data_IF_982484677293
#
_entry.id   IF_982484677293
#
_cell.length_a   1.000
_cell.length_b   1.000
_cell.length_c   1.000
_cell.angle_alpha   90.00
_cell.angle_beta   90.00
_cell.angle_gamma   90.00
#
_symmetry.space_group_name_H-M   'P 1'
#
loop_
_entity.id
_entity.type
_entity.pdbx_description
1 polymer ?
#
# COMPACT_ATOMS: atom_id res chain seq x y z
N UNK A 1 13.88 -11.61 1.47
CA UNK A 1 12.97 -11.44 2.89
C UNK A 1 11.94 -11.84 2.34
N UNK A 2 11.08 -12.86 2.87
CA UNK A 2 9.30 -12.61 2.91
C UNK A 2 8.94 -11.22 3.30
N UNK A 3 7.45 -10.63 2.92
CA UNK A 3 7.64 -9.72 3.87
C UNK A 3 6.22 -10.16 4.38
N UNK A 4 5.97 -9.60 5.65
CA UNK A 4 5.21 -10.23 6.37
C UNK A 4 3.76 -9.40 6.20
N UNK A 5 2.29 -9.71 5.76
CA UNK A 5 1.72 -8.53 5.97
C UNK A 5 0.78 -8.56 7.04
N UNK A 6 0.98 -9.33 8.08
CA UNK A 6 0.71 -9.33 9.79
C UNK A 6 1.54 -8.25 10.13
N UNK A 7 2.88 -8.22 10.13
CA UNK A 7 3.61 -7.02 10.63
C UNK A 7 3.21 -5.70 9.84
N UNK A 8 3.25 -5.61 8.77
CA UNK A 8 3.25 -4.02 8.00
C UNK A 8 1.60 -3.91 8.84
N UNK A 9 0.89 -4.69 8.52
CA UNK A 9 -0.57 -4.15 9.41
C UNK A 9 -0.69 -3.31 10.36
N UNK A 10 0.30 -4.47 11.72
CA UNK A 10 -0.18 -3.80 12.65
C UNK A 10 1.08 -2.60 13.15
N UNK A 11 2.34 -1.93 11.95
CA UNK A 11 2.81 -1.32 12.29
C UNK A 11 2.15 -0.02 11.57
N UNK A 12 0.81 -0.18 11.09
CA UNK A 12 -0.10 1.18 10.76
C UNK A 12 -1.00 1.24 12.26
N UNK A 13 -1.10 0.19 12.85
CA UNK A 13 -2.20 0.33 13.56
C UNK A 13 -1.35 0.98 15.11
N UNK A 14 -0.80 2.67 14.02
CA UNK A 14 -0.60 3.41 15.83
C UNK A 14 -1.86 3.39 16.84
N UNK A 15 -1.10 4.06 18.13
CA UNK A 15 -1.79 4.24 19.05
C UNK A 15 -3.18 5.02 18.38
N UNK A 16 -2.55 6.35 17.81
CA UNK A 16 -3.24 7.97 17.10
C UNK A 16 -4.08 6.65 16.57
N UNK A 17 -4.31 6.11 15.18
CA UNK A 17 -5.43 5.63 15.04
C UNK A 17 -6.04 4.89 15.66
N UNK A 18 -5.82 3.84 16.89
CA UNK A 18 -6.47 3.22 17.46
C UNK A 18 -8.14 4.56 18.62
N UNK A 19 -6.91 5.05 18.89
CA UNK A 19 -7.75 6.38 19.28
C UNK A 19 -8.78 7.32 18.25
N UNK A 20 -8.53 7.17 17.86
CA UNK A 20 -9.18 7.93 16.98
C UNK A 20 -10.19 6.68 16.55
N UNK A 21 -10.29 6.04 16.41
CA UNK A 21 -10.80 5.08 15.84
C UNK A 21 -12.05 4.71 17.54
N UNK A 22 -11.69 4.35 18.57
CA UNK A 22 -12.63 4.52 19.81
C UNK A 22 -13.23 5.61 19.85
N UNK A 23 -12.84 6.85 19.64
CA UNK A 23 -13.40 8.24 19.73
C UNK A 23 -14.70 8.12 18.77
N UNK A 24 -14.82 7.61 17.43
CA UNK A 24 -15.61 7.58 16.67
C UNK A 24 -16.50 6.88 17.13
N UNK A 25 -16.09 5.51 17.11
CA UNK A 25 -17.40 4.65 17.56
C UNK A 25 -17.89 4.76 19.08
N UNK A 26 -17.36 5.48 19.46
CA UNK A 26 -18.03 5.62 20.96
C UNK A 26 -17.62 4.75 21.82
N UNK A 27 -16.51 4.04 21.61
CA UNK A 27 -15.75 2.90 22.29
C UNK A 27 -14.65 2.98 23.38
N UNK A 28 -13.95 2.48 24.58
CA UNK A 28 -12.95 2.43 25.17
C UNK A 28 -11.68 2.17 23.72
N UNK A 29 -10.47 2.57 24.46
CA UNK A 29 -9.31 1.93 23.47
C UNK A 29 -9.35 0.71 23.11
N UNK A 30 -9.25 0.02 24.79
CA UNK A 30 -8.86 -1.39 24.55
C UNK A 30 -9.73 -2.43 23.66
N UNK A 31 -11.06 -1.53 23.67
CA UNK A 31 -12.42 -2.36 22.76
C UNK A 31 -11.53 -2.21 21.61
N UNK A 32 -11.12 -1.47 20.69
CA UNK A 32 -10.96 -0.63 19.61
C UNK A 32 -9.89 -1.48 19.40
N UNK A 33 -8.54 -1.70 19.93
CA UNK A 33 -7.39 -2.50 20.07
C UNK A 33 -8.39 -3.80 19.80
N UNK A 34 -8.41 -4.45 20.63
CA UNK A 34 -9.46 -5.58 20.48
C UNK A 34 -9.56 -6.04 19.07
N UNK A 35 -10.62 -5.36 18.64
CA UNK A 35 -11.31 -5.18 17.65
C UNK A 35 -10.91 -5.18 16.43
N UNK A 36 -9.58 -4.25 15.84
CA UNK A 36 -9.02 -3.61 14.99
C UNK A 36 -8.06 -5.02 15.08
N UNK A 37 -7.28 -5.71 15.83
CA UNK A 37 -6.36 -6.96 15.95
C UNK A 37 -6.50 -8.03 15.35
N UNK A 38 -8.45 -7.97 15.94
CA UNK A 38 -9.19 -9.29 15.16
C UNK A 38 -9.61 -8.90 13.74
N UNK A 39 -10.31 -8.06 13.13
CA UNK A 39 -10.26 -7.32 12.29
C UNK A 39 -9.18 -7.68 10.92
N UNK A 40 -8.22 -7.16 11.50
CA UNK A 40 -7.02 -7.29 10.23
C UNK A 40 -6.82 -8.47 9.72
N UNK A 41 -6.64 -9.67 9.81
CA UNK A 41 -6.75 -10.54 9.53
C UNK A 41 -7.84 -11.48 8.72
N UNK A 42 -9.24 -11.44 9.72
CA UNK A 42 -10.18 -11.76 9.44
C UNK A 42 -10.36 -11.08 7.79
N UNK A 43 -10.09 -9.20 7.37
CA UNK A 43 -9.82 -8.93 6.36
C UNK A 43 -9.08 -9.53 5.22
N UNK A 44 -8.03 -9.97 5.61
CA UNK A 44 -6.90 -10.22 4.76
C UNK A 44 -7.37 -11.85 4.38
N UNK A 45 -8.03 -12.65 5.37
CA UNK A 45 -8.46 -13.85 5.27
C UNK A 45 -9.79 -13.99 4.12
N UNK A 46 -10.39 -13.18 3.97
CA UNK A 46 -11.32 -13.41 3.31
C UNK A 46 -11.34 -12.47 1.79
N UNK A 47 -9.74 -11.58 1.62
CA UNK A 47 -9.62 -11.32 0.46
C UNK A 47 -8.53 -12.02 0.24
N UNK A 48 -8.24 -13.15 1.04
CA UNK A 48 -7.26 -13.61 0.62
C UNK A 48 -8.31 -15.16 -0.49
N UNK A 49 -9.55 -15.63 -0.19
CA UNK A 49 -10.68 -16.37 -0.63
C UNK A 49 -11.07 -15.49 -1.95
N UNK A 50 -11.06 -13.95 -2.01
CA UNK A 50 -11.74 -13.26 -2.87
C UNK A 50 -11.04 -13.54 -4.27
N UNK A 51 -9.62 -13.03 -3.73
CA UNK A 51 -8.24 -13.50 -5.03
C UNK A 51 -7.83 -15.01 -4.97
N UNK A 52 -9.46 -16.22 -4.94
CA UNK A 52 -8.66 -17.34 -5.11
C UNK A 52 -9.65 -17.53 -6.38
N UNK A 53 -10.34 -16.47 -7.04
CA UNK A 53 -11.27 -16.49 -8.34
C UNK A 53 -10.22 -15.57 -9.23
N UNK A 54 -10.74 -15.73 -10.47
CA UNK A 54 -10.02 -14.31 -11.73
C UNK A 54 -10.77 -13.31 -11.25
N UNK A 55 -12.18 -13.74 -10.77
CA UNK A 55 -13.23 -12.19 -10.93
C UNK A 55 -12.80 -11.41 -9.48
N UNK A 56 -12.46 -11.73 -8.63
CA UNK A 56 -11.89 -11.33 -7.49
C UNK A 56 -10.50 -10.88 -7.24
N UNK A 57 -9.69 -11.37 -8.36
CA UNK A 57 -8.07 -11.01 -8.40
C UNK A 57 -8.30 -9.29 -9.47
N UNK A 58 -9.32 -9.39 -10.10
CA UNK A 58 -9.20 -8.06 -11.07
C UNK A 58 -10.30 -7.07 -10.33
N UNK A 59 -11.23 -7.60 -9.42
CA UNK A 59 -11.95 -6.63 -8.88
C UNK A 59 -11.41 -5.98 -7.66
N UNK A 60 -10.06 -6.54 -7.03
CA UNK A 60 -8.68 -5.75 -5.98
C UNK A 60 -7.96 -5.54 -6.82
N UNK A 61 -7.52 -5.43 -8.29
CA UNK A 61 -6.86 -5.29 -8.89
C UNK A 61 -6.93 -3.63 -9.61
N UNK A 62 -8.28 -3.57 -9.53
CA UNK A 62 -9.17 -2.30 -10.10
C UNK A 62 -9.12 -1.26 -9.02
N UNK A 63 -9.65 -1.77 -7.82
CA UNK A 63 -9.84 -1.24 -6.93
C UNK A 63 -8.26 -0.51 -6.43
N UNK A 64 -7.50 -1.28 -6.24
CA UNK A 64 -5.71 -0.81 -5.91
C UNK A 64 -5.78 -0.04 -6.78
N UNK A 65 -5.79 -0.07 -8.17
CA UNK A 65 -5.14 0.99 -9.39
C UNK A 65 -6.12 2.05 -9.08
N UNK A 66 -7.43 1.85 -8.55
CA UNK A 66 -7.94 3.37 -8.03
C UNK A 66 -8.00 4.08 -7.38
N UNK A 67 -7.12 4.13 -6.14
CA UNK A 67 -7.06 3.91 -4.97
C UNK A 67 -5.51 4.83 -4.86
N UNK A 68 -4.67 4.35 -6.32
CA UNK A 68 -3.35 5.39 -6.11
C UNK A 68 -2.84 6.33 -5.88
N UNK A 69 -3.57 7.55 -5.18
CA UNK A 69 -3.89 9.00 -5.22
C UNK A 69 -4.52 8.92 -3.67
N UNK A 70 -5.36 8.31 -3.17
CA UNK A 70 -6.37 8.43 -1.94
C UNK A 70 -5.33 7.89 -1.08
N UNK A 71 -4.58 7.88 -0.13
CA UNK A 71 -4.22 7.13 1.27
C UNK A 71 -5.17 7.58 2.42
N UNK A 72 -5.62 6.36 2.77
CA UNK A 72 -6.65 6.28 3.78
C UNK A 72 -6.36 6.76 4.99
N UNK A 73 -5.12 7.03 5.62
CA UNK A 73 -4.73 8.37 6.87
C UNK A 73 -4.66 9.38 6.47
N UNK A 74 -4.36 9.75 5.18
CA UNK A 74 -4.57 11.03 4.48
C UNK A 74 -6.57 11.82 4.61
N UNK A 75 -7.12 10.72 4.23
CA UNK A 75 -8.78 11.07 4.46
C UNK A 75 -8.88 10.81 6.31
N UNK A 76 -7.96 10.10 6.80
CA UNK A 76 -8.73 10.49 8.33
C UNK A 76 -8.10 11.48 8.29
N UNK A 77 -7.32 12.43 7.48
CA UNK A 77 -7.12 13.92 8.73
C UNK A 77 -8.19 15.25 7.77
N UNK A 78 -8.46 14.86 6.88
CA UNK A 78 -9.30 15.64 6.27
C UNK A 78 -10.45 15.20 6.04
N UNK A 79 -11.24 14.13 6.21
CA UNK A 79 -12.42 14.21 6.43
C UNK A 79 -12.77 13.22 8.00
N UNK A 80 -12.11 13.17 8.60
CA UNK A 80 -12.44 12.02 9.73
C UNK A 80 -12.52 10.59 9.54
N UNK A 81 -12.67 10.02 10.67
CA UNK A 81 -13.37 8.57 10.62
C UNK A 81 -14.61 8.34 10.20
N UNK A 82 -15.79 9.47 10.24
CA UNK A 82 -16.54 8.95 9.33
C UNK A 82 -17.01 8.76 7.72
N UNK A 83 -15.75 10.06 7.11
CA UNK A 83 -15.53 9.81 5.66
C UNK A 83 -14.72 8.76 5.10
N UNK A 84 -13.66 8.06 6.21
CA UNK A 84 -13.31 7.11 5.98
C UNK A 84 -13.99 5.74 6.13
N UNK A 85 -14.78 5.56 6.96
CA UNK A 85 -16.27 4.55 7.27
C UNK A 85 -16.68 4.62 5.86
N UNK A 86 -17.33 5.81 5.27
CA UNK A 86 -18.44 5.57 4.11
C UNK A 86 -17.80 4.97 3.01
N UNK A 87 -16.18 5.45 2.67
CA UNK A 87 -15.43 4.87 1.57
C UNK A 87 -15.26 3.93 2.07
N UNK A 88 -14.93 2.84 3.11
CA UNK A 88 -14.36 1.78 3.50
C UNK A 88 -15.89 1.22 3.14
N UNK A 89 -17.10 1.08 3.37
CA UNK A 89 -18.03 0.33 3.23
C UNK A 89 -18.62 0.27 2.13
N UNK A 90 -18.24 1.12 1.25
CA UNK A 90 -18.38 0.98 -0.02
C UNK A 90 -17.62 0.32 -1.50
N UNK A 91 -16.50 0.29 -0.81
CA UNK A 91 -15.15 0.00 -0.86
C UNK A 91 -15.49 -1.86 -0.56
N UNK A 92 -15.67 -2.28 0.37
CA UNK A 92 -15.49 -3.47 0.91
C UNK A 92 -17.07 -4.04 0.29
N UNK A 93 -18.31 -3.24 0.46
CA UNK A 93 -19.26 -3.84 -0.02
C UNK A 93 -19.07 -4.21 -1.49
N UNK A 94 -18.32 -3.74 -2.51
CA UNK A 94 -18.27 -3.36 -3.42
C UNK A 94 -17.34 -4.63 -3.82
N UNK A 95 -15.84 -4.66 -3.18
CA UNK A 95 -15.28 -6.08 -3.12
C UNK A 95 -15.74 -7.32 -2.83
N UNK A 96 -16.22 -7.74 -1.19
CA UNK A 96 -16.89 -9.23 -0.77
C UNK A 96 -18.09 -9.30 -0.73
N UNK A 97 -19.06 -7.65 -1.21
CA UNK A 97 -20.53 -8.02 -1.37
C UNK A 97 -20.95 -7.93 -0.20
N UNK A 98 -22.17 -7.32 0.31
CA UNK A 98 -23.49 -6.45 1.34
C UNK A 98 -23.37 -8.17 2.42
N UNK A 99 -23.56 -9.12 1.86
CA UNK A 99 -24.09 -10.20 2.68
C UNK A 99 -22.52 -10.17 3.76
N UNK A 100 -21.37 -10.58 2.77
CA UNK A 100 -20.01 -10.89 3.56
C UNK A 100 -19.24 -9.83 4.56
N UNK A 101 -20.02 -8.47 4.38
CA UNK A 101 -19.98 -7.29 5.06
C UNK A 101 -20.63 -8.00 6.26
N UNK A 102 -21.81 -8.20 6.05
CA UNK A 102 -22.63 -8.31 7.16
C UNK A 102 -22.30 -9.32 8.05
N UNK A 103 -22.26 -10.16 7.25
CA UNK A 103 -21.46 -11.41 8.43
C UNK A 103 -20.04 -11.15 9.11
N UNK A 104 -19.16 -10.46 8.33
CA UNK A 104 -17.97 -10.23 9.16
C UNK A 104 -18.43 -8.75 10.14
N UNK A 105 -19.64 -7.93 9.94
CA UNK A 105 -19.95 -7.13 11.30
C UNK A 105 -20.30 -7.49 11.83
N UNK A 106 -21.24 -8.55 12.01
CA UNK A 106 -22.00 -9.35 13.19
C UNK A 106 -21.02 -10.21 13.94
N UNK A 107 -19.72 -10.50 13.21
CA UNK A 107 -18.49 -11.53 14.14
C UNK A 107 -17.96 -10.46 14.53
N UNK A 108 -17.23 -9.55 14.14
CA UNK A 108 -16.31 -8.72 14.30
C UNK A 108 -17.07 -7.89 15.99
N UNK A 109 -18.15 -7.56 15.71
CA UNK A 109 -19.04 -6.71 16.85
C UNK A 109 -19.39 -8.22 17.74
N UNK A 110 -19.94 -8.82 17.83
CA UNK A 110 -19.79 -9.94 18.71
C UNK A 110 -18.69 -10.02 19.51
N UNK A 111 -17.33 -10.63 18.40
CA UNK A 111 -16.23 -10.51 19.45
C UNK A 111 -15.71 -9.55 20.45
N UNK A 112 -16.27 -8.24 20.16
CA UNK A 112 -15.88 -7.09 20.08
C UNK A 112 -16.89 -6.41 21.03
N UNK A 113 -17.96 -7.43 21.55
CA UNK A 113 -18.91 -6.98 22.54
C UNK A 113 -19.69 -5.33 22.25
N UNK A 114 -19.79 -5.00 21.10
CA UNK A 114 -19.82 -3.58 19.91
C UNK A 114 -21.38 -3.79 19.34
N UNK A 115 -21.74 -4.63 19.42
CA UNK A 115 -22.79 -5.10 18.68
C UNK A 115 -22.30 -5.15 16.93
N UNK A 116 -23.61 -5.14 15.93
CA UNK A 116 -23.44 -5.44 14.45
C UNK A 116 -23.32 -4.32 14.39
N UNK A 117 -23.46 -3.04 14.67
CA UNK A 117 -23.73 -1.75 13.96
C UNK A 117 -21.86 -1.24 14.79
N UNK A 118 -20.99 -1.31 15.41
CA UNK A 118 -20.26 -0.93 15.83
C UNK A 118 -18.79 -2.10 15.12
N UNK A 119 -19.31 -3.35 14.61
CA UNK A 119 -18.59 -4.08 14.13
C UNK A 119 -18.10 -3.87 12.58
N UNK A 120 -19.70 -3.42 12.21
CA UNK A 120 -19.56 -2.64 10.81
C UNK A 120 -18.70 -1.74 10.41
N UNK A 121 -18.69 -0.77 11.40
CA UNK A 121 -18.28 0.19 10.99
C UNK A 121 -16.96 0.52 11.66
N UNK A 122 -16.71 -0.79 12.14
CA UNK A 122 -14.72 -0.48 12.93
C UNK A 122 -14.48 -1.22 11.16
N UNK A 123 -15.29 -2.06 10.66
CA UNK A 123 -14.56 -3.15 9.38
C UNK A 123 -14.70 -1.93 8.42
N UNK A 124 -15.57 -0.88 7.68
CA UNK A 124 -15.71 0.30 7.30
C UNK A 124 -14.11 1.07 7.78
N UNK A 125 -13.66 1.45 8.69
CA UNK A 125 -12.90 2.39 8.99
C UNK A 125 -10.96 1.62 8.72
N UNK A 126 -11.42 0.14 8.95
CA UNK A 126 -10.20 -1.02 9.25
C UNK A 126 -9.73 -1.43 7.55
N UNK A 127 -11.32 -1.77 7.00
CA UNK A 127 -10.91 -2.06 5.55
C UNK A 127 -10.30 -1.12 4.79
N UNK A 128 -10.39 0.09 4.65
CA UNK A 128 -9.69 0.98 3.36
C UNK A 128 -8.04 0.74 4.32
N UNK A 129 -7.68 0.61 5.72
CA UNK A 129 -6.62 0.62 6.25
C UNK A 129 -5.52 -0.21 5.35
N UNK A 130 -6.14 -1.33 5.61
CA UNK A 130 -5.45 -2.74 5.16
C UNK A 130 -5.52 -2.84 3.43
N UNK A 131 -6.52 -2.01 2.85
CA UNK A 131 -6.54 -1.80 1.36
C UNK A 131 -5.28 -0.93 1.34
N UNK A 132 -5.40 0.04 2.01
CA UNK A 132 -3.95 1.07 1.58
C UNK A 132 -2.89 0.40 1.97
N UNK A 133 -2.91 -0.45 2.93
CA UNK A 133 -1.28 -0.91 3.32
C UNK A 133 -1.26 -2.18 2.26
N UNK A 134 -1.95 -3.06 1.28
CA UNK A 134 -1.47 -3.29 0.53
C UNK A 134 -1.64 -2.41 -1.02
N UNK A 135 -2.20 -1.66 -1.12
CA UNK A 135 -1.65 -0.87 -2.71
C UNK A 135 -0.30 -0.29 -2.18
N UNK A 136 -0.01 0.16 -1.03
CA UNK A 136 1.01 0.66 -0.42
C UNK A 136 2.47 -0.84 -1.24
N UNK A 137 2.29 -1.52 -0.57
CA UNK A 137 2.75 -3.00 -0.74
C UNK A 137 2.92 -3.29 -2.35
N UNK A 138 1.68 -3.15 -2.58
CA UNK A 138 1.84 -3.98 -3.85
C UNK A 138 3.58 -2.68 -5.09
N UNK A 139 3.30 -1.80 -4.82
CA UNK A 139 3.90 -0.32 -5.10
C UNK A 139 5.63 -0.50 -4.71
N UNK A 140 5.30 -0.45 -3.37
CA UNK A 140 7.01 -0.50 -3.03
C UNK A 140 7.66 -2.40 -3.30
N UNK A 141 7.03 -3.09 -3.85
CA UNK A 141 7.41 -4.74 -4.05
C UNK A 141 7.43 -4.60 -5.36
N UNK A 142 6.84 -3.84 -6.16
CA UNK A 142 6.83 -3.72 -7.69
C UNK A 142 5.94 -5.17 -8.34
N UNK A 143 4.96 -5.39 -7.33
CA UNK A 143 4.48 -6.82 -7.91
C UNK A 143 2.72 -6.50 -8.69
N UNK A 144 2.28 -7.07 -10.05
CA UNK A 144 1.39 -7.31 -9.89
C UNK A 144 0.43 -7.24 -9.40
N UNK A 145 -0.66 -6.84 -10.04
CA UNK A 145 -2.28 -8.04 -9.16
C UNK A 145 -2.08 -9.51 -9.01
N UNK A 146 -1.79 -10.30 -9.83
CA UNK A 146 -1.55 -11.59 -9.84
C UNK A 146 -0.55 -12.19 -9.05
N UNK A 147 0.97 -11.44 -9.00
CA UNK A 147 1.48 -11.54 -7.69
C UNK A 147 0.82 -11.32 -6.53
N UNK A 148 0.73 -10.30 -6.41
CA UNK A 148 -0.18 -9.99 -5.15
C UNK A 148 -1.23 -11.05 -4.93
N UNK A 149 -1.70 -11.18 -5.44
CA UNK A 149 -2.65 -12.49 -5.60
C UNK A 149 -2.59 -14.04 -5.16
N UNK A 150 -1.20 -14.43 -5.57
CA UNK A 150 -0.41 -14.97 -4.97
C UNK A 150 0.27 -15.06 -3.98
N UNK A 151 0.37 -13.60 -3.22
CA UNK A 151 1.28 -13.49 -2.18
C UNK A 151 0.15 -13.90 -1.36
N UNK A 152 -1.38 -13.43 -1.38
CA UNK A 152 -2.29 -13.55 -0.78
C UNK A 152 -2.75 -14.60 0.05
N UNK A 153 -2.63 -15.20 -1.29
CA UNK A 153 -3.18 -16.93 -1.36
C UNK A 153 -2.26 -17.66 -0.67
N UNK A 154 -1.10 -17.37 -0.79
CA UNK A 154 0.26 -18.38 0.01
C UNK A 154 0.63 -17.80 1.39
N UNK A 155 -0.02 -16.70 1.76
CA UNK A 155 0.07 -16.72 3.05
C UNK A 155 -1.36 -16.77 4.00
N UNK A 156 -2.58 -17.54 3.02
CA UNK A 156 -4.07 -17.24 3.42
C UNK A 156 -3.95 -17.95 4.97
N UNK A 157 -3.22 -18.96 5.14
CA UNK A 157 -2.52 -19.59 6.55
C UNK A 157 -2.20 -19.44 7.27
N UNK A 158 -1.30 -18.15 7.46
CA UNK A 158 -0.52 -17.58 8.43
C UNK A 158 -2.16 -16.52 8.78
N UNK A 159 -2.88 -15.80 8.04
CA UNK A 159 -3.89 -14.74 8.13
C UNK A 159 -5.05 -15.60 9.07
N UNK A 160 -5.60 -16.85 8.80
CA UNK A 160 -6.55 -17.85 9.41
C UNK A 160 -5.77 -18.20 10.75
N UNK A 161 -4.62 -18.60 10.81
CA UNK A 161 -3.54 -18.67 12.22
C UNK A 161 -3.99 -17.38 13.38
N UNK A 162 -3.84 -16.57 12.40
CA UNK A 162 -3.86 -15.69 13.55
C UNK A 162 -5.55 -14.73 13.74
N UNK A 163 -6.30 -15.28 13.06
CA UNK A 163 -7.91 -15.46 13.89
C UNK A 163 -7.59 -15.61 15.08
N UNK A 164 -8.25 -14.57 16.24
CA UNK A 164 -8.73 -15.03 17.03
C UNK A 164 -9.64 -16.63 17.28
N UNK A 165 -9.14 -17.43 17.76
CA UNK A 165 -10.30 -18.62 18.01
C UNK A 165 -11.77 -18.33 18.34
N UNK A 166 -12.58 -17.58 19.28
CA UNK A 166 -13.52 -17.31 19.64
C UNK A 166 -14.08 -16.50 17.96
N UNK A 167 -13.39 -15.87 17.39
CA UNK A 167 -13.64 -14.75 16.42
C UNK A 167 -14.17 -15.82 15.04
N UNK A 168 -12.99 -16.75 15.09
CA UNK A 168 -12.88 -18.19 13.76
C UNK A 168 -14.10 -19.03 13.91
N UNK A 169 -14.57 -19.26 14.64
CA UNK A 169 -15.40 -19.88 15.69
C UNK A 169 -16.87 -19.40 15.37
N UNK A 170 -17.07 -18.10 15.14
CA UNK A 170 -18.29 -17.23 14.73
C UNK A 170 -18.06 -17.13 13.33
N UNK A 171 -17.16 -16.50 12.85
CA UNK A 171 -17.37 -16.69 11.45
C UNK A 171 -16.98 -18.11 10.58
N UNK A 172 -17.13 -18.99 11.53
CA UNK A 172 -17.74 -20.96 10.29
C UNK A 172 -18.69 -20.71 10.47
N UNK A 173 -19.50 -20.66 12.04
CA UNK A 173 -21.06 -20.53 12.01
C UNK A 173 -21.88 -19.64 11.36
N UNK A 174 -21.47 -18.48 10.81
CA UNK A 174 -22.00 -17.70 10.01
C UNK A 174 -21.78 -18.23 8.58
N UNK A 175 -21.10 -19.40 8.29
CA UNK A 175 -20.86 -19.91 6.96
C UNK A 175 -19.89 -19.34 6.16
N UNK A 176 -18.65 -18.46 6.68
CA UNK A 176 -17.84 -17.80 6.25
C UNK A 176 -16.26 -18.25 5.77
N UNK A 177 -15.97 -19.64 6.58
CA UNK A 177 -14.58 -20.28 6.54
C UNK A 177 -15.34 -21.23 6.21
N UNK A 178 -16.36 -22.12 6.02
CA UNK A 178 -16.45 -23.12 5.67
C UNK A 178 -16.98 -23.68 4.53
N UNK A 179 -16.77 -22.72 3.72
CA UNK A 179 -17.04 -23.04 1.99
C UNK A 179 -16.10 -24.26 1.42
N UNK A 180 -14.90 -24.57 2.28
CA UNK A 180 -13.87 -25.29 1.53
C UNK A 180 -13.65 -26.96 1.71
N UNK A 181 -15.20 -27.17 2.52
CA UNK A 181 -15.16 -28.74 3.03
C UNK A 181 -16.28 -29.49 2.32
N UNK A 182 -17.65 -28.39 1.76
CA UNK A 182 -18.52 -28.73 1.54
C UNK A 182 -18.73 -28.74 -0.12
N UNK A 183 -17.49 -28.32 -0.77
CA UNK A 183 -17.62 -28.12 -2.13
C UNK A 183 -17.26 -29.50 -2.77
N UNK A 184 -16.47 -30.24 -2.17
CA UNK A 184 -15.92 -32.19 -3.20
C UNK A 184 -16.72 -32.85 -2.60
N UNK A 185 -18.10 -32.32 -1.89
CA UNK A 185 -19.21 -33.89 -1.24
C UNK A 185 -20.83 -33.60 -1.74
N UNK A 186 -20.40 -32.62 -2.80
CA UNK A 186 -21.63 -32.07 -3.53
C UNK A 186 -21.65 -32.39 -4.93
N UNK A 187 -20.21 -32.30 -5.06
CA UNK A 187 -20.18 -33.25 -6.73
C UNK A 187 -19.74 -34.32 -6.82
N UNK A 188 -19.80 -35.50 -5.57
CA UNK A 188 -19.82 -37.00 -5.48
C UNK A 188 -21.64 -37.21 -5.40
N UNK A 189 -22.00 -36.45 -4.60
CA UNK A 189 -23.81 -36.88 -4.78
C UNK A 189 -24.72 -36.61 -6.02
N UNK A 190 -24.06 -35.38 -6.62
CA UNK A 190 -24.84 -35.51 -7.91
C UNK A 190 -24.39 -36.25 -9.29
N UNK A 191 -23.46 -36.69 -8.83
CA UNK A 191 -22.70 -37.56 -9.77
C UNK A 191 -23.43 -39.09 -9.82
N UNK A 192 -24.02 -39.79 -8.43
CA UNK A 192 -24.42 -40.48 -8.56
C UNK A 192 -26.07 -40.52 -9.32
N UNK A 193 -26.90 -39.38 -9.27
CA UNK A 193 -28.04 -39.54 -9.54
C UNK A 193 -28.44 -39.36 -11.46
N UNK A 194 -27.21 -39.67 -12.17
CA UNK A 194 -26.99 -39.56 -13.49
C UNK A 194 -26.15 -40.77 -13.83
N UNK A 195 -26.02 -41.48 -13.02
CA UNK A 195 -25.31 -42.81 -13.61
C UNK A 195 -26.31 -44.54 -13.55
N UNK A 196 -27.43 -44.29 -14.25
CA UNK A 196 -28.54 -44.65 -13.82
C UNK A 196 -29.33 -45.34 -15.64
N UNK A 197 -28.85 -44.18 -16.26
CA UNK A 197 -29.22 -44.11 -18.00
C UNK A 197 -28.43 -43.77 -18.76
N UNK A 198 -27.40 -44.53 -19.55
CA UNK A 198 -26.60 -44.94 -20.59
C UNK A 198 -25.33 -45.81 -20.18
N UNK A 199 -25.46 -46.97 -20.63
CA UNK A 199 -24.24 -47.77 -20.89
C UNK A 199 -24.08 -47.24 -22.36
N UNK A 200 -22.83 -48.24 -22.41
CA UNK A 200 -22.31 -48.55 -24.01
C UNK A 200 -21.79 -46.82 -24.88
N UNK A 201 -20.06 -47.32 -25.05
CA UNK A 201 -19.32 -47.06 -25.76
C UNK A 201 -18.24 -45.82 -25.62
N UNK A 202 -16.94 -45.72 -25.39
CA UNK A 202 -15.73 -45.13 -25.48
C UNK A 202 -14.87 -46.21 -24.36
N UNK A 203 -14.14 -46.87 -24.62
CA UNK A 203 -12.81 -47.33 -24.34
C UNK A 203 -12.10 -47.53 -25.57
N UNK A 204 -11.14 -46.21 -25.29
CA UNK A 204 -10.00 -46.05 -26.57
C UNK A 204 -9.73 -44.35 -26.86
N UNK A 205 -8.81 -43.78 -25.98
CA UNK A 205 -7.45 -43.20 -26.67
C UNK A 205 -6.55 -42.75 -25.72
N UNK A 206 -5.95 -43.98 -25.03
CA UNK A 206 -4.72 -43.24 -24.56
C UNK A 206 -3.30 -43.58 -25.83
N UNK A 207 -2.19 -42.61 -25.49
CA UNK A 207 -1.54 -42.81 -26.83
C UNK A 207 -2.08 -42.59 -28.40
N UNK A 208 -1.69 -41.96 -29.58
CA UNK A 208 0.12 -41.28 -29.90
C UNK A 208 -0.05 -39.88 -29.83
N UNK A 209 1.17 -38.80 -29.93
CA UNK A 209 1.28 -37.56 -30.17
C UNK A 209 2.91 -37.34 -29.62
N UNK A 210 3.59 -38.11 -30.36
CA UNK A 210 4.75 -37.93 -29.40
C UNK A 210 5.54 -37.10 -30.91
N UNK A 211 6.50 -36.18 -30.90
CA UNK A 211 7.75 -35.61 -31.58
C UNK A 211 7.49 -34.26 -32.57
N UNK A 212 8.33 -33.21 -31.88
CA UNK A 212 9.14 -31.83 -32.62
C UNK A 212 9.64 -31.09 -31.75
N UNK A 213 10.95 -31.47 -31.60
CA UNK A 213 12.28 -31.01 -31.37
C UNK A 213 12.37 -29.28 -31.49
N UNK A 214 12.07 -28.81 -30.56
CA UNK A 214 13.38 -27.34 -30.47
C UNK A 214 13.39 -26.49 -29.07
N UNK A 215 14.78 -27.10 -29.37
CA UNK A 215 15.73 -26.46 -28.04
C UNK A 215 15.72 -25.17 -27.96
N UNK A 216 15.43 -24.91 -26.91
CA UNK A 216 14.90 -23.29 -26.66
C UNK A 216 16.57 -23.00 -25.93
N UNK A 217 17.15 -22.05 -27.07
CA UNK A 217 18.15 -20.67 -26.27
C UNK A 217 17.77 -20.47 -25.03
N UNK A 218 16.91 -20.51 -24.59
CA UNK A 218 16.54 -19.97 -23.18
C UNK A 218 17.50 -20.12 -21.88
N UNK A 219 18.09 -21.46 -21.72
CA UNK A 219 19.57 -21.83 -20.96
C UNK A 219 20.56 -20.91 -21.01
N UNK A 220 20.82 -20.60 -22.19
CA UNK A 220 22.26 -19.75 -22.21
C UNK A 220 22.48 -18.38 -21.68
N UNK A 221 20.34 -17.73 -22.00
CA UNK A 221 20.41 -16.07 -21.64
C UNK A 221 20.47 -16.65 -19.91
N UNK A 222 19.74 -17.74 -19.15
CA UNK A 222 19.83 -17.60 -17.96
C UNK A 222 21.05 -18.17 -17.34
N UNK A 223 22.45 -18.34 -17.85
CA UNK A 223 23.22 -18.63 -17.70
C UNK A 223 24.06 -17.42 -17.48
N UNK A 224 24.38 -16.07 -18.11
CA UNK A 224 24.36 -15.11 -18.12
C UNK A 224 23.93 -14.30 -17.08
N UNK A 225 22.74 -14.20 -17.29
CA UNK A 225 22.04 -13.36 -16.05
C UNK A 225 22.38 -14.23 -13.97
N UNK A 226 22.57 -15.51 -14.80
CA UNK A 226 23.15 -16.14 -12.99
C UNK A 226 24.33 -15.45 -12.71
N UNK A 227 25.38 -15.72 -14.15
CA UNK A 227 26.80 -15.14 -14.30
C UNK A 227 27.12 -13.52 -13.60
N UNK A 228 26.05 -12.43 -13.51
CA UNK A 228 26.00 -10.92 -13.79
C UNK A 228 25.80 -10.83 -11.76
N UNK A 229 24.76 -11.96 -11.40
CA UNK A 229 24.56 -11.74 -9.88
C UNK A 229 25.40 -12.07 -9.26
N UNK A 230 26.02 -13.52 -9.60
CA UNK A 230 26.95 -14.09 -8.76
C UNK A 230 28.54 -13.35 -8.69
N UNK A 231 28.78 -12.44 -9.57
CA UNK A 231 29.62 -11.49 -10.15
C UNK A 231 29.50 -10.64 -8.72
N UNK A 232 28.33 -9.92 -8.78
CA UNK A 232 27.73 -8.75 -7.58
C UNK A 232 27.80 -9.33 -6.17
N UNK A 233 27.38 -10.30 -6.05
CA UNK A 233 27.62 -10.99 -4.54
C UNK A 233 29.07 -11.31 -4.05
N UNK A 234 30.07 -11.23 -4.68
CA UNK A 234 31.61 -11.29 -4.34
C UNK A 234 31.98 -9.99 -4.06
N UNK A 235 31.81 -8.93 -3.94
CA UNK A 235 32.18 -7.68 -4.03
C UNK A 235 31.51 -6.93 -2.89
N UNK A 236 30.87 -7.84 -2.22
CA UNK A 236 30.56 -7.10 -0.51
C UNK A 236 31.43 -7.82 0.28
N UNK A 237 32.33 -7.22 1.31
CA UNK A 237 33.11 -7.13 2.73
C UNK A 237 31.63 -7.69 3.38
N UNK A 238 31.96 -8.47 3.77
CA UNK A 238 31.06 -9.48 5.35
C UNK A 238 31.59 -8.15 6.66
N UNK A 239 30.37 -7.34 7.33
CA UNK A 239 30.22 -7.36 8.42
C UNK A 239 29.64 -7.92 9.41
N UNK A 240 29.66 -9.37 9.99
CA UNK A 240 29.32 -9.09 11.46
C UNK A 240 27.89 -9.22 11.75
N UNK A 241 27.74 -10.25 12.34
CA UNK A 241 26.62 -10.47 13.15
C UNK A 241 27.06 -10.67 14.52
N UNK A 242 26.39 -11.19 15.44
CA UNK A 242 26.06 -11.12 16.92
C UNK A 242 25.89 -9.98 18.21
N UNK A 243 25.36 -9.34 18.96
CA UNK A 243 24.33 -9.99 20.19
C UNK A 243 23.37 -9.73 20.39
N UNK A 244 22.46 -11.20 20.95
CA UNK A 244 21.21 -10.45 21.72
C UNK A 244 21.66 -9.65 23.36
N UNK A 245 20.75 -8.86 23.88
CA UNK A 245 20.85 -8.88 25.28
C UNK A 245 19.36 -7.98 25.73
N UNK A 246 18.61 -8.72 26.40
CA UNK A 246 17.33 -8.68 26.90
C UNK A 246 17.92 -7.62 28.03
N UNK A 247 17.27 -6.83 28.86
CA UNK A 247 17.00 -6.75 30.34
C UNK A 247 16.66 -5.20 30.78
N UNK A 248 15.59 -5.23 31.65
CA UNK A 248 14.78 -4.44 32.53
C UNK A 248 14.63 -3.14 31.82
N UNK A 249 13.33 -2.41 32.58
CA UNK A 249 12.88 -1.20 33.03
C UNK A 249 13.73 -0.53 34.29
N UNK A 250 13.87 1.18 34.15
CA UNK A 250 13.87 2.06 34.98
C UNK A 250 13.66 3.43 34.28
N UNK A 251 13.45 4.20 34.94
CA UNK A 251 12.91 5.70 34.22
C UNK A 251 14.01 6.31 35.04
N UNK A 252 14.78 7.52 34.17
CA UNK A 252 15.49 8.69 34.58
C UNK A 252 15.82 9.52 33.24
N UNK A 253 15.50 10.72 33.60
CA UNK A 253 15.72 12.23 33.17
C UNK A 253 16.39 12.77 32.34
N UNK A 254 15.89 13.66 31.64
CA UNK A 254 15.94 14.44 31.03
C UNK A 254 18.01 15.08 30.17
N UNK A 255 17.58 14.84 28.88
CA UNK A 255 18.58 15.14 28.30
C UNK A 255 18.30 16.79 26.99
N UNK A 256 18.62 17.80 27.72
CA UNK A 256 18.21 19.22 27.00
C UNK A 256 19.20 19.09 25.87
N UNK A 257 18.26 19.12 24.49
CA UNK A 257 19.26 19.13 23.43
C UNK A 257 18.17 19.01 22.38
N UNK A 258 18.04 20.13 21.89
CA UNK A 258 17.37 20.36 20.52
C UNK A 258 15.68 19.92 19.82
N UNK A 259 14.93 21.02 20.32
CA UNK A 259 13.72 20.48 19.95
C UNK A 259 14.09 20.51 18.15
N UNK A 260 12.65 19.28 17.68
CA UNK A 260 12.42 19.73 16.19
C UNK A 260 12.28 21.24 15.97
N UNK A 261 13.30 21.39 14.69
CA UNK A 261 13.00 23.03 14.04
C UNK A 261 11.13 22.89 13.53
N UNK A 262 10.48 23.66 14.68
CA UNK A 262 9.55 23.97 14.00
C UNK A 262 9.76 24.78 12.67
N UNK A 263 8.95 24.17 11.41
CA UNK A 263 9.18 24.28 10.47
C UNK A 263 8.08 24.70 9.84
N UNK A 264 6.88 24.98 10.72
CA UNK A 264 5.62 25.61 10.58
C UNK A 264 5.40 27.25 10.91
N UNK A 265 4.78 27.87 9.60
CA UNK A 265 4.90 29.60 9.53
C UNK A 265 3.52 29.76 9.53
N UNK A 266 2.39 30.19 10.27
CA UNK A 266 1.24 31.10 10.40
C UNK A 266 0.27 29.71 9.76
N UNK A 267 0.54 28.76 10.80
CA UNK A 267 -0.06 26.86 10.52
C UNK A 267 0.06 26.55 9.74
N UNK A 268 0.47 26.65 8.52
CA UNK A 268 1.41 25.56 7.23
C UNK A 268 2.52 25.07 7.82
N UNK A 269 3.08 23.89 6.99
CA UNK A 269 4.25 23.18 7.62
C UNK A 269 4.84 23.47 6.35
N UNK A 270 5.78 24.08 6.13
CA UNK A 270 7.00 24.04 4.42
C UNK A 270 7.76 23.08 4.43
N UNK A 271 7.81 22.21 4.95
CA UNK A 271 8.40 20.99 4.55
C UNK A 271 7.28 20.37 3.71
N UNK A 272 6.06 20.09 4.08
CA UNK A 272 5.10 19.46 3.66
C UNK A 272 4.66 19.76 2.41
N UNK A 273 4.79 21.75 2.37
CA UNK A 273 4.31 22.26 1.20
C UNK A 273 5.85 21.78 0.18
N UNK A 274 6.44 21.99 0.54
CA UNK A 274 7.88 21.94 -0.20
C UNK A 274 8.05 20.51 -0.95
N UNK A 275 7.41 19.63 0.17
CA UNK A 275 7.75 18.00 -0.57
C UNK A 275 6.53 18.06 -1.39
N UNK A 276 5.48 18.50 -1.59
CA UNK A 276 4.26 18.85 -2.33
C UNK A 276 4.36 19.42 -3.67
N UNK A 277 5.14 20.49 -3.35
CA UNK A 277 5.65 21.18 -4.93
C UNK A 277 6.78 20.43 -5.70
N UNK A 278 7.44 19.95 -4.88
CA UNK A 278 8.65 18.88 -5.41
C UNK A 278 7.76 17.62 -5.85
N UNK A 279 7.18 17.13 -5.18
CA UNK A 279 5.91 15.50 -5.76
C UNK A 279 5.53 15.97 -7.57
N UNK A 280 4.98 17.17 -7.27
CA UNK A 280 4.61 17.81 -8.84
C UNK A 280 5.48 18.17 -9.38
N UNK A 281 6.63 18.66 -9.75
CA UNK A 281 7.85 18.70 -10.45
C UNK A 281 8.74 17.20 -10.49
N UNK A 282 8.78 16.37 -9.76
CA UNK A 282 8.96 14.74 -10.40
C UNK A 282 8.26 14.33 -10.46
N UNK A 283 6.61 14.66 -10.67
CA UNK A 283 5.89 13.54 -11.57
C UNK A 283 5.53 14.44 -13.13
N UNK A 284 5.82 15.72 -13.15
CA UNK A 284 5.27 16.04 -14.31
C UNK A 284 6.70 16.42 -15.33
N UNK A 285 7.72 16.83 -14.93
CA UNK A 285 9.19 16.85 -15.30
C UNK A 285 9.65 15.58 -16.32
N UNK A 286 9.11 14.33 -15.93
CA UNK A 286 9.73 13.36 -16.95
C UNK A 286 8.48 12.99 -18.13
N UNK A 287 7.16 13.72 -17.87
CA UNK A 287 6.04 13.81 -18.96
C UNK A 287 6.55 14.52 -20.16
N UNK A 288 7.33 15.27 -19.56
CA UNK A 288 7.63 16.48 -20.87
C UNK A 288 8.68 15.42 -22.01
N UNK A 289 8.17 15.03 -22.86
CA UNK A 289 9.08 14.07 -23.94
C UNK A 289 8.82 14.78 -25.22
N UNK A 290 7.97 15.56 -25.58
CA UNK A 290 7.50 16.33 -27.22
C UNK A 290 7.00 17.79 -26.90
N UNK A 291 7.03 18.24 -27.77
CA UNK A 291 6.70 19.44 -27.52
C UNK A 291 5.33 19.76 -27.11
N UNK A 292 4.16 19.44 -27.33
CA UNK A 292 2.77 18.76 -27.02
C UNK A 292 2.83 18.74 -25.28
N UNK A 293 3.36 17.87 -25.12
CA UNK A 293 3.47 17.31 -23.59
C UNK A 293 4.05 18.92 -22.68
N UNK A 294 5.21 19.52 -23.58
CA UNK A 294 5.89 20.57 -22.60
C UNK A 294 4.61 21.47 -22.42
N UNK A 295 3.80 22.00 -23.96
CA UNK A 295 2.77 23.07 -22.97
C UNK A 295 2.02 22.30 -22.48
N UNK A 296 1.59 21.36 -22.35
CA UNK A 296 0.68 20.89 -21.12
C UNK A 296 0.86 20.89 -19.81
N UNK A 297 2.38 20.30 -19.73
CA UNK A 297 2.32 20.70 -18.40
C UNK A 297 3.02 21.90 -17.70
N UNK A 298 3.83 22.57 -18.85
CA UNK A 298 4.28 24.05 -18.36
C UNK A 298 3.04 24.71 -16.92
N UNK A 299 1.80 24.60 -17.30
CA UNK A 299 1.04 25.29 -16.20
C UNK A 299 0.93 24.83 -14.64
N UNK A 300 1.05 23.61 -14.83
CA UNK A 300 1.14 22.47 -13.60
C UNK A 300 2.60 23.06 -12.67
N UNK A 301 3.84 23.45 -13.91
CA UNK A 301 5.08 23.60 -13.57
C UNK A 301 5.25 24.65 -12.71
N UNK A 302 4.53 26.08 -13.61
CA UNK A 302 4.37 27.23 -13.31
C UNK A 302 3.64 27.28 -11.57
N UNK A 303 2.60 26.87 -11.62
CA UNK A 303 1.98 26.65 -10.47
C UNK A 303 2.88 26.22 -9.58
N UNK A 304 3.33 24.82 -9.54
CA UNK A 304 4.68 24.74 -8.27
C UNK A 304 5.70 25.67 -8.35
N UNK A 305 6.08 26.29 -9.13
CA UNK A 305 7.11 27.23 -8.99
C UNK A 305 6.50 28.27 -7.89
N UNK A 306 5.48 28.74 -8.58
CA UNK A 306 4.87 29.97 -7.80
C UNK A 306 4.20 29.75 -6.56
N UNK A 307 4.13 28.17 -6.17
CA UNK A 307 3.94 27.82 -4.50
C UNK A 307 5.84 27.94 -3.77
N UNK A 308 6.79 27.43 -4.52
CA UNK A 308 8.08 27.63 -3.86
C UNK A 308 8.67 28.69 -3.75
N UNK A 309 7.99 29.64 -4.40
CA UNK A 309 8.03 31.18 -4.04
C UNK A 309 7.31 31.89 -3.17
N UNK A 310 6.10 31.11 -2.67
CA UNK A 310 5.52 31.23 -1.74
C UNK A 310 6.12 31.16 -0.43
N UNK A 311 6.44 29.80 -0.72
CA UNK A 311 7.61 29.34 0.18
C UNK A 311 8.46 30.28 0.43
N UNK A 312 9.63 30.71 -0.33
CA UNK A 312 10.88 31.68 -0.23
C UNK A 312 10.30 32.62 0.87
N UNK A 313 9.35 33.54 0.54
CA UNK A 313 8.68 34.61 1.03
C UNK A 313 7.97 34.19 2.47
N UNK A 314 7.74 32.92 2.58
CA UNK A 314 7.48 32.21 4.43
C UNK A 314 8.58 32.27 5.21
N UNK A 315 9.74 31.45 4.51
CA UNK A 315 10.89 30.96 4.91
C UNK A 315 11.80 32.29 5.55
N UNK A 316 11.49 33.38 4.83
CA UNK A 316 11.76 34.40 5.23
C UNK A 316 11.63 34.85 7.03
N UNK A 317 10.21 34.32 7.37
CA UNK A 317 9.67 34.51 8.57
C UNK A 317 10.21 33.12 10.02
N UNK A 318 10.67 32.58 8.66
CA UNK A 318 11.37 30.99 9.95
C UNK A 318 12.83 31.30 10.88
N UNK A 319 12.78 31.04 12.11
CA UNK A 319 14.05 31.26 12.94
C UNK A 319 15.45 30.66 11.37
N UNK A 320 16.90 31.30 12.21
CA UNK A 320 18.15 30.33 11.69
C UNK A 320 18.12 28.93 11.14
N UNK A 321 17.32 28.72 12.60
CA UNK A 321 17.54 27.18 12.68
C UNK A 321 17.07 26.51 11.46
N UNK A 322 15.60 27.00 11.96
CA UNK A 322 14.48 26.05 10.50
C UNK A 322 14.81 26.66 9.07
N UNK A 323 15.50 27.67 8.91
CA UNK A 323 15.36 27.98 7.86
C UNK A 323 16.57 27.17 7.05
N UNK A 324 17.46 26.74 7.85
CA UNK A 324 18.69 25.90 8.11
C UNK A 324 18.09 24.19 7.45
N UNK A 325 17.01 24.15 8.19
CA UNK A 325 16.54 22.66 8.23
C UNK A 325 15.52 22.76 6.85
N UNK A 326 15.02 23.85 6.42
CA UNK A 326 14.47 23.57 4.92
C UNK A 326 15.37 23.80 3.83
N UNK A 327 16.91 24.66 3.89
CA UNK A 327 17.81 24.50 2.98
C UNK A 327 18.39 23.14 3.03
N UNK A 328 18.89 22.57 3.68
CA UNK A 328 19.01 20.77 4.10
C UNK A 328 17.95 20.12 2.96
N UNK A 329 16.72 20.65 3.11
CA UNK A 329 15.91 19.30 2.70
C UNK A 329 15.86 19.74 0.91
N UNK A 330 16.21 20.77 0.52
CA UNK A 330 16.36 21.17 -0.77
C UNK A 330 17.41 21.21 -1.33
N UNK A 331 18.65 20.82 -0.38
CA UNK A 331 19.65 20.61 -1.20
C UNK A 331 19.89 19.26 -1.49
N UNK A 332 19.15 18.38 -0.66
CA UNK A 332 18.94 16.94 -1.02
C UNK A 332 18.30 16.60 -1.71
N UNK A 333 17.59 17.67 -2.74
CA UNK A 333 16.64 17.30 -3.55
C UNK A 333 16.56 17.71 -4.91
N UNK A 334 17.54 18.31 -4.95
CA UNK A 334 18.33 19.53 -6.16
C UNK A 334 18.94 18.45 -6.79
N UNK A 335 19.73 17.35 -6.42
CA UNK A 335 20.44 16.52 -7.47
C UNK A 335 19.19 15.78 -8.48
N UNK A 336 17.93 15.54 -8.30
CA UNK A 336 16.96 14.44 -8.28
C UNK A 336 16.18 15.45 -9.22
N UNK A 337 16.06 16.90 -9.11
CA UNK A 337 15.35 17.82 -10.01
C UNK A 337 16.44 18.00 -11.07
N UNK A 338 17.53 18.22 -11.12
CA UNK A 338 18.69 18.66 -11.85
C UNK A 338 18.79 17.47 -13.24
N UNK A 339 18.67 16.39 -12.69
CA UNK A 339 18.61 15.19 -13.55
C UNK A 339 17.74 15.43 -14.73
N UNK A 340 16.49 15.63 -13.71
CA UNK A 340 15.17 15.49 -14.50
C UNK A 340 14.99 16.60 -15.53
N UNK A 341 15.45 17.50 -15.06
CA UNK A 341 15.46 19.19 -16.25
C UNK A 341 16.71 18.49 -17.19
N UNK A 342 17.85 17.98 -16.88
CA UNK A 342 18.78 18.09 -17.90
C UNK A 342 18.36 16.63 -19.48
N UNK A 343 17.53 15.94 -18.19
CA UNK A 343 16.55 14.91 -19.19
C UNK A 343 15.86 15.81 -19.80
N UNK A 344 15.06 16.73 -19.82
CA UNK A 344 13.78 16.97 -20.63
C UNK A 344 14.47 18.27 -21.21
N UNK A 345 16.06 18.57 -20.85
CA UNK A 345 16.53 20.00 -21.54
C UNK A 345 16.98 18.97 -23.01
N UNK A 346 17.38 17.66 -23.16
CA UNK A 346 17.83 16.53 -23.83
C UNK A 346 16.67 16.34 -25.21
N UNK A 347 15.89 16.57 -24.85
CA UNK A 347 14.07 16.49 -25.79
C UNK A 347 14.03 17.05 -26.73
N UNK A 348 13.19 17.33 -27.78
CA UNK A 348 13.02 18.22 -28.79
C UNK A 348 11.80 19.52 -27.92
N UNK A 349 11.86 19.23 -26.76
CA UNK A 349 10.61 19.84 -26.18
C UNK A 349 11.65 20.96 -25.44
N UNK A 350 12.78 20.27 -25.43
CA UNK A 350 13.89 21.15 -24.38
C UNK A 350 13.82 22.48 -24.72
N UNK A 351 13.75 23.21 -26.05
CA UNK A 351 14.07 24.55 -26.09
C UNK A 351 12.72 25.35 -25.45
N UNK A 352 11.32 24.34 -25.40
CA UNK A 352 10.09 25.29 -25.25
C UNK A 352 10.05 25.36 -23.67
N UNK A 353 10.79 23.85 -23.19
CA UNK A 353 10.67 24.21 -21.76
C UNK A 353 11.87 24.93 -20.75
N UNK A 354 13.01 25.54 -21.48
CA UNK A 354 13.83 26.27 -21.15
C UNK A 354 13.54 26.95 -20.37
N UNK A 355 12.88 28.13 -20.47
CA UNK A 355 12.82 29.29 -19.34
C UNK A 355 12.31 29.09 -18.19
N UNK A 356 11.44 27.85 -18.44
CA UNK A 356 10.70 27.35 -17.24
C UNK A 356 11.72 26.24 -16.20
N UNK A 357 12.51 25.84 -16.81
CA UNK A 357 13.41 24.92 -16.04
C UNK A 357 14.87 25.89 -15.51
N UNK A 358 15.23 26.82 -16.18
CA UNK A 358 15.81 28.17 -15.75
C UNK A 358 15.55 29.09 -14.07
N UNK A 359 13.98 29.32 -14.56
CA UNK A 359 13.18 29.60 -13.73
C UNK A 359 13.24 28.86 -12.15
N UNK A 360 12.78 27.52 -12.79
CA UNK A 360 12.64 26.66 -11.54
C UNK A 360 14.17 26.22 -10.97
N UNK A 361 15.22 26.11 -11.44
CA UNK A 361 16.88 26.09 -11.50
C UNK A 361 16.90 27.18 -10.66
N UNK A 362 16.42 28.47 -10.78
CA UNK A 362 16.98 29.52 -10.30
C UNK A 362 15.91 29.45 -8.81
N UNK A 363 15.23 29.15 -8.52
CA UNK A 363 14.35 28.73 -7.05
C UNK A 363 14.74 27.93 -6.43
N UNK A 364 15.51 26.77 -6.54
CA UNK A 364 15.97 26.01 -6.13
C UNK A 364 17.29 26.38 -4.72
N UNK A 365 17.99 26.85 -5.86
CA UNK A 365 19.30 28.03 -5.32
C UNK A 365 19.17 28.55 -4.54
N UNK A 366 18.12 29.44 -5.12
CA UNK A 366 17.94 30.67 -4.15
C UNK A 366 17.17 30.06 -2.23
N UNK A 367 16.40 28.76 -2.27
CA UNK A 367 15.53 28.45 -1.49
C UNK A 367 16.58 27.38 -0.55
N UNK A 368 18.20 26.88 -1.72
CA UNK A 368 19.08 26.49 -0.66
C UNK A 368 20.00 27.24 0.38
N UNK A 369 19.58 28.50 -0.27
CA UNK A 369 20.89 29.69 0.41
C UNK A 369 19.78 30.23 1.35
N UNK A 370 18.70 30.05 1.72
CA UNK A 370 18.10 30.53 2.84
C UNK A 370 17.87 30.36 4.36
#
# INVERSE_FOLDING_TARGET
MAVNLISAAQQLLTPEVIAKIASFLGMDQSTAQKAAVAAIPTILASLSDLVGTPAGANQLSKLLSQQQGNNPIDLLHSSGAPGLAQMGSSMLSGLLGGRTMDTMGQAIGNFAGTGDAGGKSLLAVVGPLVLGMLGRQQRDAGVDANGLASLLRSQKDQFMAAIPSGLGDQLSALGLIDQTRSGMATAAATGSRIAGASGATAASQAAIAAGRTQWPYWLVALAILGGFAFLYALQRPTEQTVAQSTTATRPSTATVGMAPADLTVDGVNLANQVNSSLGTLKAQLPTITDEASAQAAMPKINDAISQLDGITARAAKLSPEARRALAKLIVAAAPAINEMCDKVSATPAGTIAKPVIDNLRAKLDELAKV
#
